data_IF_099714256370
#
_entry.id   IF_099714256370
#
_cell.length_a   1.000
_cell.length_b   1.000
_cell.length_c   1.000
_cell.angle_alpha   90.00
_cell.angle_beta   90.00
_cell.angle_gamma   90.00
#
_symmetry.space_group_name_H-M   'P 1'
#
loop_
_entity.id
_entity.type
_entity.pdbx_description
1 polymer ?
#
# COMPACT_ATOMS: atom_id res chain seq x y z
N UNK A 1 18.80 -6.19 32.41
CA UNK A 1 17.42 -6.76 32.12
C UNK A 1 16.68 -5.20 31.58
N UNK A 2 15.75 -5.66 30.58
CA UNK A 2 15.48 -3.95 30.31
C UNK A 2 13.55 -4.14 30.58
N UNK A 3 13.62 -2.96 31.66
CA UNK A 3 12.73 -2.59 32.48
C UNK A 3 11.26 -2.39 31.30
N UNK A 4 10.19 -3.79 31.94
CA UNK A 4 9.26 -4.04 30.97
C UNK A 4 8.47 -2.03 31.36
N UNK A 5 7.82 -1.47 30.09
CA UNK A 5 7.27 -0.50 29.85
C UNK A 5 5.91 -0.06 30.45
N UNK A 6 5.52 0.36 31.03
CA UNK A 6 3.95 0.03 31.61
C UNK A 6 2.97 0.22 30.50
N UNK A 7 1.97 -0.55 30.58
CA UNK A 7 0.82 -1.04 29.51
C UNK A 7 0.28 0.82 29.38
N UNK A 8 -0.41 1.65 30.04
CA UNK A 8 -0.45 2.97 29.74
C UNK A 8 0.28 4.01 29.14
N UNK A 9 1.98 3.99 29.40
CA UNK A 9 2.52 4.09 28.90
C UNK A 9 3.31 4.24 27.63
N UNK A 10 3.00 2.78 27.62
CA UNK A 10 3.24 2.11 26.08
C UNK A 10 1.35 2.45 25.12
N UNK A 11 0.31 2.69 25.69
CA UNK A 11 -0.39 2.86 24.74
C UNK A 11 -0.44 4.35 24.52
N UNK A 12 0.32 5.24 25.06
CA UNK A 12 0.24 6.37 24.94
C UNK A 12 1.28 6.84 23.95
N UNK A 13 2.47 6.45 23.84
CA UNK A 13 3.40 6.60 22.95
C UNK A 13 2.88 5.87 21.26
N UNK A 14 2.28 4.97 21.80
CA UNK A 14 1.71 4.45 20.20
C UNK A 14 0.55 5.51 19.71
N UNK A 15 0.10 5.59 20.55
CA UNK A 15 -0.95 6.64 19.97
C UNK A 15 0.04 8.12 19.36
N UNK A 16 0.75 8.55 20.17
CA UNK A 16 1.54 10.01 19.20
C UNK A 16 2.31 9.51 18.18
N UNK A 17 2.73 8.21 18.48
CA UNK A 17 3.40 7.73 16.97
C UNK A 17 2.44 7.68 16.09
N UNK A 18 1.25 7.14 16.24
CA UNK A 18 -0.15 6.66 15.28
C UNK A 18 -0.01 8.42 14.46
N UNK A 19 -0.35 8.87 15.04
CA UNK A 19 -0.96 10.54 15.11
C UNK A 19 0.19 11.23 14.47
N UNK A 20 1.41 11.17 14.97
CA UNK A 20 2.41 12.09 14.19
C UNK A 20 2.35 11.50 12.71
N UNK A 21 2.56 9.45 12.21
CA UNK A 21 2.95 9.27 11.48
C UNK A 21 1.63 9.48 10.17
N UNK A 22 0.26 9.64 10.49
CA UNK A 22 -0.68 9.63 9.55
C UNK A 22 -0.75 10.37 8.56
N UNK A 23 0.28 11.50 8.44
CA UNK A 23 0.27 12.41 7.20
C UNK A 23 0.99 11.40 6.19
N UNK A 24 1.71 10.47 6.19
CA UNK A 24 2.43 9.88 4.98
C UNK A 24 2.39 8.00 5.21
N UNK A 25 1.12 8.13 5.89
CA UNK A 25 1.18 6.05 6.07
C UNK A 25 0.90 6.02 4.60
N UNK A 26 0.47 6.19 4.16
CA UNK A 26 0.01 5.80 2.28
C UNK A 26 0.84 6.36 1.32
N UNK A 27 2.05 7.08 1.65
CA UNK A 27 2.67 7.68 1.29
C UNK A 27 4.10 6.87 1.22
N UNK A 28 3.91 5.67 -0.04
CA UNK A 28 5.25 4.61 0.14
C UNK A 28 6.45 5.23 -0.57
N UNK A 29 6.15 6.48 -1.22
CA UNK A 29 7.46 7.31 -2.00
C UNK A 29 7.89 8.23 -1.20
N UNK A 30 8.96 8.85 -1.36
CA UNK A 30 10.12 9.55 -1.08
C UNK A 30 8.89 11.14 -0.83
N UNK A 31 8.75 11.84 -0.26
CA UNK A 31 8.15 12.75 0.13
C UNK A 31 8.78 14.17 -1.00
N UNK A 32 10.11 13.94 -1.83
CA UNK A 32 10.38 14.75 -2.83
C UNK A 32 10.07 15.67 -3.87
N UNK A 33 10.32 16.12 -5.26
CA UNK A 33 9.77 17.27 -5.35
C UNK A 33 9.61 16.10 -7.05
N UNK A 34 10.77 14.89 -7.08
CA UNK A 34 10.57 14.09 -8.08
C UNK A 34 10.13 13.03 -8.01
N UNK A 35 9.32 12.64 -7.16
CA UNK A 35 7.84 11.85 -7.01
C UNK A 35 6.61 12.49 -6.76
N UNK A 36 6.46 13.75 -6.94
CA UNK A 36 5.32 14.50 -6.77
C UNK A 36 4.25 13.73 -7.45
N UNK A 37 4.71 13.83 -8.90
CA UNK A 37 3.30 13.18 -9.78
C UNK A 37 2.64 11.35 -9.31
N UNK A 38 3.36 10.90 -8.42
CA UNK A 38 3.39 9.82 -8.09
C UNK A 38 2.32 9.60 -6.33
N UNK A 39 1.98 10.56 -5.98
CA UNK A 39 1.45 11.52 -4.44
C UNK A 39 0.65 12.38 -4.77
N UNK A 40 -0.51 12.06 -4.11
CA UNK A 40 -2.00 12.98 -4.42
C UNK A 40 -1.81 13.50 -3.39
N UNK A 41 -2.11 14.37 -3.05
CA UNK A 41 -2.26 15.44 -1.47
C UNK A 41 -3.39 15.72 -1.04
N UNK A 42 -4.26 15.01 -0.49
CA UNK A 42 -5.54 15.57 0.06
C UNK A 42 -5.70 16.02 1.40
N UNK A 43 -5.68 17.52 1.21
CA UNK A 43 -5.73 18.42 2.33
C UNK A 43 -4.26 17.90 3.39
N UNK A 44 -4.40 17.76 4.99
CA UNK A 44 -3.04 16.85 5.22
C UNK A 44 -2.21 15.66 5.00
N UNK A 45 -2.89 14.85 4.27
CA UNK A 45 -2.37 13.52 4.18
C UNK A 45 -1.63 13.09 2.89
N UNK A 46 -0.88 12.11 2.74
CA UNK A 46 0.12 12.20 1.68
C UNK A 46 -0.89 10.71 1.36
N UNK A 47 -1.30 10.65 -0.26
CA UNK A 47 -1.16 9.30 -0.61
C UNK A 47 -0.81 8.61 -1.96
N UNK A 48 -0.33 7.79 -1.98
CA UNK A 48 0.33 7.41 -3.28
C UNK A 48 -0.85 6.69 -4.33
N UNK A 49 -0.20 7.48 -5.60
CA UNK A 49 -1.04 7.21 -6.64
C UNK A 49 -1.65 5.46 -7.11
N UNK A 50 -0.62 4.42 -6.47
CA UNK A 50 -0.86 3.37 -6.64
C UNK A 50 -1.98 3.05 -5.23
N UNK A 51 -2.26 3.57 -4.22
CA UNK A 51 -2.53 3.07 -3.34
C UNK A 51 -4.01 3.35 -3.51
N UNK A 52 -4.38 4.53 -4.17
CA UNK A 52 -5.63 5.27 -4.71
C UNK A 52 -6.03 4.25 -5.62
N UNK A 53 -5.21 4.17 -7.06
CA UNK A 53 -5.67 3.30 -8.30
C UNK A 53 -6.02 1.49 -7.57
N UNK A 54 -5.26 1.28 -6.23
CA UNK A 54 -5.59 -0.27 -5.83
C UNK A 54 -7.02 0.17 -4.99
N UNK A 55 -7.58 1.06 -4.48
CA UNK A 55 -8.62 1.09 -3.33
C UNK A 55 -9.70 1.12 -4.54
N UNK A 56 -9.76 2.30 -5.36
CA UNK A 56 -10.70 2.16 -6.88
C UNK A 56 -11.00 1.23 -7.25
N UNK A 57 -9.38 0.48 -7.47
CA UNK A 57 -9.71 -1.05 -8.20
C UNK A 57 -10.94 -1.62 -7.19
N UNK A 58 -10.66 -1.81 -5.94
CA UNK A 58 -11.03 -2.69 -5.18
C UNK A 58 -13.14 -2.13 -5.12
N UNK A 59 -13.14 -0.81 -5.25
CA UNK A 59 -14.16 -0.38 -5.19
C UNK A 59 -15.03 -0.79 -6.23
N UNK A 60 -14.52 -1.12 -7.29
CA UNK A 60 -15.21 -1.15 -8.57
C UNK A 60 -15.33 -2.43 -8.37
N UNK A 61 -14.81 -3.19 -8.34
CA UNK A 61 -14.54 -5.10 -8.48
C UNK A 61 -15.63 -5.49 -7.32
N UNK A 62 -15.37 -4.77 -6.08
CA UNK A 62 -16.90 -5.20 -5.24
C UNK A 62 -18.09 -4.94 -5.77
N UNK A 63 -18.26 -3.54 -6.94
CA UNK A 63 -19.38 -2.94 -7.03
C UNK A 63 -19.74 -3.78 -8.56
N UNK A 64 -18.93 -4.54 -9.42
CA UNK A 64 -19.01 -5.16 -10.66
C UNK A 64 -19.51 -7.01 -9.88
N UNK A 65 -18.60 -7.19 -8.87
CA UNK A 65 -19.21 -8.46 -8.44
C UNK A 65 -20.28 -8.33 -7.72
N UNK A 66 -20.88 -7.61 -7.18
CA UNK A 66 -22.27 -7.24 -6.27
C UNK A 66 -23.44 -7.39 -7.58
N UNK A 67 -22.89 -6.74 -8.90
CA UNK A 67 -23.93 -6.85 -10.62
C UNK A 67 -23.98 -7.91 -11.08
N UNK A 68 -22.86 -8.25 -10.99
CA UNK A 68 -22.46 -9.29 -12.12
C UNK A 68 -23.59 -10.53 -11.55
N UNK A 69 -24.15 -11.40 -12.38
CA UNK A 69 -24.62 -12.45 -12.31
C UNK A 69 -23.96 -14.14 -12.11
N UNK A 70 -24.47 -14.84 -11.21
CA UNK A 70 -23.29 -15.96 -10.54
C UNK A 70 -22.58 -16.35 -11.86
N UNK A 71 -23.46 -16.76 -12.83
CA UNK A 71 -22.89 -17.35 -14.39
C UNK A 71 -21.82 -17.06 -14.65
N UNK A 72 -21.76 -15.47 -15.08
CA UNK A 72 -21.37 -14.81 -15.82
C UNK A 72 -19.31 -14.49 -14.75
N UNK A 73 -19.33 -15.87 -14.20
CA UNK A 73 -17.91 -15.57 -13.06
C UNK A 73 -16.94 -16.13 -14.44
N UNK A 74 -17.78 -17.32 -15.03
CA UNK A 74 -16.72 -18.16 -15.60
C UNK A 74 -15.83 -16.81 -17.01
N UNK A 75 -17.28 -16.83 -17.62
CA UNK A 75 -16.94 -15.97 -18.60
C UNK A 75 -16.41 -14.58 -18.31
N UNK A 76 -16.22 -13.71 -16.84
CA UNK A 76 -15.36 -12.98 -16.68
C UNK A 76 -13.43 -13.29 -16.67
N UNK A 77 -13.68 -14.42 -15.70
CA UNK A 77 -12.20 -15.08 -15.97
C UNK A 77 -11.63 -15.52 -17.08
N UNK A 78 -12.40 -16.19 -17.97
CA UNK A 78 -12.08 -16.42 -19.14
C UNK A 78 -11.64 -15.13 -20.31
N UNK A 79 -12.19 -14.16 -20.10
CA UNK A 79 -12.31 -12.94 -20.29
C UNK A 79 -10.43 -11.65 -20.40
N UNK A 80 -10.81 -12.55 -18.76
CA UNK A 80 -10.00 -11.51 -18.02
C UNK A 80 -8.09 -12.74 -18.62
N UNK A 81 -8.28 -13.67 -18.90
CA UNK A 81 -7.36 -14.75 -18.96
C UNK A 81 -7.17 -14.04 -20.46
N UNK A 82 -7.93 -14.23 -21.39
CA UNK A 82 -7.68 -13.82 -22.89
C UNK A 82 -7.07 -12.46 -23.03
N UNK A 83 -7.69 -11.20 -21.96
CA UNK A 83 -7.04 -10.00 -22.29
C UNK A 83 -5.34 -10.02 -21.64
N UNK A 84 -5.21 -11.02 -20.49
CA UNK A 84 -3.55 -11.34 -20.10
C UNK A 84 -3.08 -11.33 -20.85
N UNK A 85 -3.59 -12.48 -22.02
CA UNK A 85 -2.60 -13.67 -22.82
C UNK A 85 -2.59 -12.80 -23.97
N UNK A 86 -3.52 -11.87 -24.46
CA UNK A 86 -3.32 -10.70 -25.83
C UNK A 86 -2.26 -9.87 -25.19
N UNK A 87 -2.44 -9.22 -24.27
CA UNK A 87 -1.57 -7.66 -23.47
C UNK A 87 0.25 -8.50 -23.74
N UNK A 88 -0.12 -9.94 -23.50
CA UNK A 88 1.36 -10.41 -23.21
C UNK A 88 2.15 -11.14 -24.34
N UNK A 89 0.93 -11.40 -25.44
CA UNK A 89 1.39 -11.88 -26.84
C UNK A 89 1.50 -10.79 -28.02
N UNK A 90 0.97 -9.46 -27.63
CA UNK A 90 1.54 -8.41 -28.30
C UNK A 90 2.18 -7.73 -27.60
N UNK A 91 2.74 -7.74 -26.81
CA UNK A 91 3.99 -6.84 -26.10
C UNK A 91 3.37 -5.87 -25.38
N UNK A 92 2.08 -5.64 -25.61
CA UNK A 92 1.05 -4.44 -25.36
C UNK A 92 1.62 -3.77 -23.80
N UNK A 93 2.00 -2.55 -23.64
CA UNK A 93 2.32 -2.32 -21.53
C UNK A 93 0.96 -1.64 -21.64
N UNK A 94 0.18 -2.19 -20.08
CA UNK A 94 -0.62 -1.70 -19.63
C UNK A 94 0.08 -0.34 -19.34
N UNK A 95 -0.97 0.21 -19.43
CA UNK A 95 -0.88 1.89 -18.67
C UNK A 95 -0.59 1.79 -17.00
N UNK A 96 0.33 2.32 -16.84
CA UNK A 96 1.02 2.17 -15.27
C UNK A 96 -0.44 2.36 -13.96
N UNK A 97 -1.76 3.45 -14.60
CA UNK A 97 -2.80 3.32 -13.71
C UNK A 97 -3.47 1.87 -13.56
N UNK A 98 -3.35 1.51 -14.88
CA UNK A 98 -4.31 -0.11 -15.19
C UNK A 98 -3.80 -1.08 -14.42
N UNK A 99 -2.52 -1.26 -14.29
CA UNK A 99 -1.42 -2.18 -14.25
C UNK A 99 -2.15 -2.05 -12.45
N UNK A 100 -2.22 -0.68 -11.51
CA UNK A 100 -2.14 -0.52 -10.31
C UNK A 100 -3.32 -0.97 -10.17
N UNK A 101 -5.18 -0.82 -10.87
CA UNK A 101 -6.17 -0.70 -10.22
C UNK A 101 -6.87 -2.07 -10.94
N UNK A 102 -6.60 -2.85 -11.50
CA UNK A 102 -6.49 -4.30 -12.19
C UNK A 102 -6.20 -5.54 -11.03
N UNK A 103 -5.48 -4.97 -10.33
CA UNK A 103 -5.19 -6.37 -9.08
C UNK A 103 -6.05 -6.37 -8.08
N UNK A 104 -6.53 -4.49 -7.89
CA UNK A 104 -7.84 -4.47 -6.78
C UNK A 104 -8.85 -4.60 -7.05
N UNK A 105 -9.30 -4.43 -8.26
CA UNK A 105 -10.49 -5.01 -9.20
C UNK A 105 -11.08 -6.44 -8.92
N UNK A 106 -9.48 -7.06 -9.50
CA UNK A 106 -9.85 -8.55 -9.51
C UNK A 106 -9.92 -9.29 -8.37
N UNK A 107 -9.43 -8.74 -6.67
CA UNK A 107 -9.44 -9.25 -5.47
C UNK A 107 -10.84 -9.06 -5.25
N UNK A 108 -11.59 -7.41 -5.29
CA UNK A 108 -12.64 -7.07 -5.09
C UNK A 108 -13.48 -7.89 -5.91
N UNK A 109 -13.75 -8.60 -7.06
CA UNK A 109 -14.90 -9.01 -7.47
C UNK A 109 -14.91 -10.80 -7.10
N UNK A 110 -13.23 -10.96 -7.14
CA UNK A 110 -13.74 -12.59 -6.41
C UNK A 110 -13.99 -12.78 -5.25
N UNK A 111 -13.67 -11.76 -4.50
CA UNK A 111 -14.32 -11.52 -2.50
C UNK A 111 -15.70 -11.68 -2.52
N UNK A 112 -16.38 -10.85 -3.82
CA UNK A 112 -18.07 -10.34 -3.27
C UNK A 112 -18.49 -12.06 -4.15
N UNK A 113 -18.09 -12.51 -4.89
CA UNK A 113 -18.12 -13.75 -5.29
C UNK A 113 -18.20 -15.01 -5.03
N UNK A 114 -17.12 -15.09 -3.91
CA UNK A 114 -16.65 -15.64 -3.15
C UNK A 114 -17.85 -16.40 -1.81
N UNK A 115 -18.32 -14.54 -1.60
CA UNK A 115 -19.65 -14.63 -0.76
C UNK A 115 -20.85 -15.21 -0.88
N UNK A 116 -21.06 -14.77 -2.67
CA UNK A 116 -22.51 -15.39 -3.51
C UNK A 116 -22.56 -16.93 -3.82
N UNK A 117 -21.22 -17.61 -4.12
CA UNK A 117 -21.17 -18.72 -4.41
C UNK A 117 -20.86 -19.88 -3.44
N UNK A 118 -20.92 -19.79 -2.14
CA UNK A 118 -20.03 -20.28 -0.81
C UNK A 118 -19.04 -20.86 -1.14
N UNK A 119 -18.62 -22.33 -0.68
CA UNK A 119 -17.44 -22.84 -1.20
C UNK A 119 -16.87 -22.86 -2.36
N UNK A 120 -17.86 -23.26 -3.19
CA UNK A 120 -17.10 -22.84 -4.65
C UNK A 120 -16.31 -22.08 -4.98
N UNK A 121 -17.12 -20.53 -4.43
CA UNK A 121 -17.09 -19.13 -5.09
C UNK A 121 -15.08 -19.22 -3.83
N UNK A 122 -15.20 -19.33 -2.90
CA UNK A 122 -13.94 -19.39 -1.67
C UNK A 122 -13.00 -19.95 -2.67
N UNK A 123 -13.32 -21.13 -3.51
CA UNK A 123 -11.60 -21.80 -3.97
C UNK A 123 -11.11 -21.29 -5.02
N UNK A 124 -12.64 -20.27 -5.96
CA UNK A 124 -11.99 -19.23 -6.69
C UNK A 124 -11.35 -17.82 -6.71
N UNK A 125 -11.79 -17.72 -5.32
CA UNK A 125 -11.06 -16.21 -4.49
C UNK A 125 -9.50 -16.81 -3.90
N UNK A 126 -9.80 -18.30 -3.46
CA UNK A 126 -8.73 -18.26 -2.47
C UNK A 126 -7.53 -18.42 -4.08
N UNK A 127 -7.77 -19.43 -5.39
CA UNK A 127 -6.59 -19.68 -6.41
C UNK A 127 -6.01 -17.63 -6.78
N UNK A 128 -7.05 -16.58 -6.79
CA UNK A 128 -6.80 -15.49 -7.21
C UNK A 128 -6.18 -14.84 -6.25
N UNK A 129 -6.34 -15.06 -5.33
CA UNK A 129 -5.43 -14.18 -3.82
C UNK A 129 -3.92 -15.28 -3.74
N UNK A 130 -3.91 -15.99 -4.42
CA UNK A 130 -2.49 -16.72 -4.47
C UNK A 130 -1.82 -16.35 -5.56
N UNK A 131 -2.58 -16.37 -6.98
CA UNK A 131 -1.72 -15.34 -7.88
C UNK A 131 -1.64 -14.05 -7.70
N UNK A 132 -2.06 -13.26 -6.89
CA UNK A 132 -1.93 -11.90 -6.43
C UNK A 132 -0.63 -11.83 -5.82
N UNK A 133 -0.64 -12.75 -4.49
CA UNK A 133 0.43 -12.87 -3.69
C UNK A 133 1.94 -13.32 -4.27
N UNK A 134 1.54 -14.31 -4.95
CA UNK A 134 2.67 -14.93 -6.04
C UNK A 134 3.29 -13.62 -6.74
N UNK A 135 2.33 -13.10 -7.61
CA UNK A 135 2.89 -11.66 -8.31
C UNK A 135 3.29 -10.64 -7.60
N UNK A 136 3.21 -10.69 -6.25
CA UNK A 136 3.38 -9.28 -5.59
C UNK A 136 4.92 -9.75 -4.78
N UNK A 137 4.97 -10.79 -4.49
CA UNK A 137 6.55 -11.57 -4.20
C UNK A 137 7.47 -11.85 -5.21
N UNK A 138 7.25 -11.45 -6.42
CA UNK A 138 7.71 -11.87 -7.46
C UNK A 138 8.10 -10.00 -7.79
N UNK A 139 6.83 -9.18 -8.04
CA UNK A 139 7.32 -7.72 -7.89
C UNK A 139 8.24 -7.34 -6.41
N UNK A 140 7.84 -7.43 -5.57
CA UNK A 140 8.71 -6.62 -4.63
C UNK A 140 10.40 -7.63 -4.86
N UNK A 141 10.96 -8.90 -5.40
CA UNK A 141 11.84 -9.07 -5.49
C UNK A 141 12.72 -7.79 -6.86
N UNK A 142 11.76 -7.83 -7.58
CA UNK A 142 12.15 -6.32 -8.70
C UNK A 142 12.98 -5.17 -7.92
N UNK A 143 11.98 -5.02 -6.55
CA UNK A 143 12.40 -4.13 -5.97
C UNK A 143 11.45 -2.67 -6.34
N UNK A 144 11.38 -1.34 -5.77
CA UNK A 144 10.91 -0.44 -5.74
C UNK A 144 11.49 0.25 -6.86
N UNK A 145 11.05 0.72 -8.25
CA UNK A 145 11.57 1.54 -9.46
C UNK A 145 12.00 3.20 -8.49
N UNK A 146 13.74 2.37 -9.08
CA UNK A 146 14.60 3.92 -8.52
C UNK A 146 15.40 4.80 -9.75
N UNK A 147 14.33 5.05 -10.58
CA UNK A 147 14.64 5.66 -11.88
C UNK A 147 15.46 7.28 -11.35
N UNK A 148 14.25 7.51 -10.93
CA UNK A 148 14.24 9.36 -10.55
C UNK A 148 15.22 9.21 -9.51
N UNK A 149 15.82 8.72 -8.63
CA UNK A 149 16.53 8.54 -7.52
C UNK A 149 18.21 7.87 -8.36
N UNK A 150 18.06 7.48 -9.56
CA UNK A 150 19.51 7.19 -10.12
C UNK A 150 20.63 8.27 -10.63
N UNK A 151 19.71 9.62 -10.82
CA UNK A 151 20.28 10.58 -10.92
C UNK A 151 20.38 11.96 -10.09
N UNK A 152 19.84 11.61 -8.79
CA UNK A 152 19.34 12.22 -7.84
C UNK A 152 20.91 13.14 -7.00
N UNK A 153 21.18 14.09 -6.64
CA UNK A 153 22.23 14.58 -6.55
C UNK A 153 22.72 14.34 -4.73
N UNK A 154 20.97 13.84 -4.49
CA UNK A 154 20.78 13.83 -2.82
C UNK A 154 21.26 12.65 -2.04
N UNK A 155 21.54 11.37 -3.30
CA UNK A 155 21.26 9.66 -3.16
C UNK A 155 22.32 9.62 -2.44
N UNK A 156 23.40 10.25 -2.23
CA UNK A 156 25.04 10.19 -1.85
C UNK A 156 25.17 10.72 -0.56
N UNK A 157 24.31 11.89 -0.32
CA UNK A 157 24.26 12.88 0.63
C UNK A 157 23.92 12.08 1.69
N UNK A 158 24.64 12.03 2.99
CA UNK A 158 24.92 11.51 4.43
C UNK A 158 23.85 12.71 5.23
N UNK A 159 22.66 12.72 5.88
CA UNK A 159 23.02 11.63 6.77
C UNK A 159 21.33 11.28 6.06
N UNK A 160 20.25 11.95 5.45
CA UNK A 160 19.20 11.02 4.74
C UNK A 160 18.86 11.80 3.34
N UNK A 161 18.77 11.61 2.16
CA UNK A 161 17.54 12.17 1.13
C UNK A 161 17.09 13.48 1.37
N UNK A 162 16.84 14.62 0.90
CA UNK A 162 15.70 15.88 1.10
C UNK A 162 14.24 15.54 1.33
N UNK A 163 13.90 14.45 0.17
CA UNK A 163 12.69 13.62 0.08
C UNK A 163 12.15 13.24 1.96
N UNK A 164 13.06 12.44 2.37
CA UNK A 164 12.41 11.87 3.55
C UNK A 164 12.63 13.03 5.15
N UNK A 165 13.38 14.51 4.98
CA UNK A 165 13.63 15.75 5.73
C UNK A 165 12.08 15.71 6.60
N UNK A 166 10.94 15.58 6.24
CA UNK A 166 9.84 15.78 6.41
C UNK A 166 9.44 14.83 7.73
N UNK A 167 9.31 13.73 7.01
CA UNK A 167 9.48 12.07 7.38
C UNK A 167 10.20 12.25 9.34
N UNK A 168 11.81 12.51 8.75
CA UNK A 168 13.15 12.51 9.80
C UNK A 168 12.45 13.62 10.94
N UNK A 169 12.41 14.86 10.68
CA UNK A 169 11.72 16.27 11.50
C UNK A 169 10.38 15.91 12.46
N UNK A 170 9.85 14.79 11.93
CA UNK A 170 9.12 14.52 13.00
C UNK A 170 8.97 12.99 13.76
N UNK A 171 9.34 12.28 12.79
CA UNK A 171 10.46 11.52 14.17
C UNK A 171 10.82 11.69 15.07
N UNK A 172 12.00 12.73 14.50
CA UNK A 172 12.77 12.94 15.95
C UNK A 172 11.91 13.72 16.80
N UNK A 173 11.17 14.54 16.30
CA UNK A 173 10.22 15.07 17.13
C UNK A 173 9.32 14.25 18.26
N UNK A 174 8.50 13.12 17.73
CA UNK A 174 8.46 11.75 18.61
C UNK A 174 9.39 11.54 19.55
N UNK A 175 10.73 11.42 18.51
CA UNK A 175 11.55 10.62 19.57
C UNK A 175 12.15 11.40 21.13
N UNK A 176 11.90 13.00 20.46
CA UNK A 176 12.14 13.86 22.24
C UNK A 176 11.32 13.60 22.78
N UNK A 177 9.79 13.39 22.26
CA UNK A 177 8.43 13.88 23.22
C UNK A 177 8.29 12.18 24.03
N UNK A 178 8.76 11.16 23.31
CA UNK A 178 8.91 9.99 23.97
C UNK A 178 10.16 9.83 25.00
N UNK A 179 10.77 10.14 24.36
CA UNK A 179 12.58 10.11 25.84
C UNK A 179 12.06 10.86 26.84
N UNK A 180 11.06 12.29 26.96
CA UNK A 180 10.83 12.74 27.83
C UNK A 180 9.55 11.95 28.50
N UNK A 181 8.31 11.84 28.15
CA UNK A 181 7.15 10.65 28.67
C UNK A 181 8.25 9.32 29.57
N UNK A 182 9.43 8.92 29.01
CA UNK A 182 9.98 7.51 29.26
C UNK A 182 10.66 8.25 30.60
N UNK A 183 11.45 9.04 30.39
CA UNK A 183 12.00 9.61 31.62
C UNK A 183 11.71 10.19 32.64
N UNK A 184 10.03 10.87 32.73
CA UNK A 184 9.34 11.34 33.65
C UNK A 184 8.52 9.87 34.47
N UNK A 185 8.24 8.89 33.51
CA UNK A 185 7.90 7.70 33.84
C UNK A 185 9.00 6.77 34.75
N UNK A 186 10.51 6.47 34.48
CA UNK A 186 11.41 5.95 35.37
C UNK A 186 11.39 6.85 36.78
N UNK A 187 10.97 8.43 36.76
CA UNK A 187 11.19 8.82 37.82
C UNK A 187 10.09 9.33 39.09
N UNK A 188 9.15 8.41 39.00
CA UNK A 188 7.75 8.10 39.63
C UNK A 188 8.31 6.57 40.03
N UNK A 189 8.49 6.94 41.77
CA UNK A 189 8.67 6.17 42.63
C UNK A 189 7.64 4.61 42.68
#
# INVERSE_FOLDING_TARGET
MIPRTPPGLRRKLDRIARRAHAFHRFAHHPLCVEYAQERIRLGRVHLCRGCVMLAMGLATGFAAGALAPARAMGAGLALSVAIAAGLAAFGARLPKSLGRALPGAALGFAFIQGLRLGARGWAWSGGAAMLFAAAFLLYRRKGPHRGPCETCPDRDQRPACRGFSPILRRERAVQRMAGKLVAAALRRP
#
